data_IF_680719299094
#
_entry.id   IF_680719299094
#
_cell.length_a   1.000
_cell.length_b   1.000
_cell.length_c   1.000
_cell.angle_alpha   90.00
_cell.angle_beta   90.00
_cell.angle_gamma   90.00
#
_symmetry.space_group_name_H-M   'P 1'
#
loop_
_entity.id
_entity.type
_entity.pdbx_description
1 polymer ?
#
# COMPACT_ATOMS: atom_id res chain seq x y z
N UNK A 1 -3.35 -3.79 18.33
CA UNK A 1 -3.81 -4.75 18.98
C UNK A 1 -4.99 -4.66 19.87
N UNK A 2 -6.32 -5.44 19.50
CA UNK A 2 -6.95 -5.22 20.71
C UNK A 2 -6.98 -5.48 21.67
N UNK A 3 -7.65 -4.52 22.49
CA UNK A 3 -7.06 -4.70 23.81
C UNK A 3 -8.00 -5.57 24.73
N UNK A 4 -9.41 -5.91 24.10
CA UNK A 4 -10.55 -6.60 24.84
C UNK A 4 -10.06 -7.91 24.51
N UNK A 5 -10.41 -8.70 25.39
CA UNK A 5 -10.60 -10.43 25.41
C UNK A 5 -12.29 -11.40 25.09
N UNK A 6 -13.03 -10.16 24.95
CA UNK A 6 -14.17 -10.75 24.57
C UNK A 6 -15.39 -9.54 23.93
N UNK A 7 -15.94 -10.07 23.33
CA UNK A 7 -17.13 -9.15 22.54
C UNK A 7 -17.82 -8.64 23.52
N UNK A 8 -18.52 -8.60 24.61
CA UNK A 8 -19.06 -7.51 25.39
C UNK A 8 -18.26 -6.61 26.18
N UNK A 9 -17.09 -7.44 26.15
CA UNK A 9 -16.00 -6.16 26.99
C UNK A 9 -15.82 -5.12 25.56
N UNK A 10 -15.26 -5.19 24.33
CA UNK A 10 -15.38 -4.65 23.50
C UNK A 10 -16.91 -3.86 22.75
N UNK A 11 -17.83 -3.84 23.45
CA UNK A 11 -19.13 -3.55 23.08
C UNK A 11 -19.52 -2.49 24.88
N UNK A 12 -18.93 -2.80 25.64
CA UNK A 12 -18.91 -1.94 26.93
C UNK A 12 -18.39 -0.83 26.43
N UNK A 13 -16.85 -1.53 25.59
CA UNK A 13 -15.93 -0.01 25.79
C UNK A 13 -15.99 1.01 24.65
N UNK A 14 -16.59 0.26 23.32
CA UNK A 14 -17.66 1.09 22.53
C UNK A 14 -19.20 1.95 22.90
N UNK A 15 -19.48 1.63 24.29
CA UNK A 15 -20.93 1.72 24.17
C UNK A 15 -22.11 1.30 23.26
N UNK A 16 -21.68 0.53 22.22
CA UNK A 16 -22.88 -0.03 21.86
C UNK A 16 -22.47 -1.64 21.13
N UNK A 17 -23.29 -2.06 20.81
CA UNK A 17 -23.17 -3.33 20.27
C UNK A 17 -22.27 -3.25 18.95
N UNK A 18 -21.41 -4.13 18.92
CA UNK A 18 -20.44 -4.77 17.54
C UNK A 18 -21.30 -4.84 16.29
N UNK A 19 -21.06 -4.03 15.32
CA UNK A 19 -21.88 -4.56 13.81
C UNK A 19 -21.00 -6.18 13.83
N UNK A 20 -21.90 -6.75 12.28
CA UNK A 20 -22.05 -8.10 11.55
C UNK A 20 -20.57 -7.76 11.50
N UNK A 21 -19.78 -6.87 10.63
CA UNK A 21 -18.20 -6.44 10.43
C UNK A 21 -17.26 -6.90 11.33
N UNK A 22 -17.72 -5.84 12.65
CA UNK A 22 -16.74 -5.79 13.77
C UNK A 22 -16.53 -7.21 14.68
N UNK A 23 -17.68 -7.80 14.31
CA UNK A 23 -17.92 -9.44 15.21
C UNK A 23 -17.23 -10.05 14.38
N UNK A 24 -17.10 -10.03 12.84
CA UNK A 24 -16.23 -10.94 12.23
C UNK A 24 -15.31 -10.94 12.28
N UNK A 25 -14.39 -9.67 12.13
CA UNK A 25 -12.95 -9.32 12.18
C UNK A 25 -12.46 -9.73 13.84
N UNK A 26 -13.41 -9.80 14.92
CA UNK A 26 -13.05 -9.69 16.04
C UNK A 26 -13.02 -11.73 16.42
N UNK A 27 -13.55 -12.18 15.47
CA UNK A 27 -13.82 -13.84 15.84
C UNK A 27 -12.36 -14.24 14.79
N UNK A 28 -12.21 -13.53 14.16
CA UNK A 28 -10.70 -13.90 13.06
C UNK A 28 -9.65 -13.03 13.85
N UNK A 29 -9.28 -12.23 14.17
CA UNK A 29 -8.42 -11.46 14.45
C UNK A 29 -7.79 -11.72 16.03
N UNK A 30 -9.04 -12.23 17.13
CA UNK A 30 -8.44 -12.44 18.74
C UNK A 30 -7.65 -13.49 18.58
N UNK A 31 -7.87 -15.05 17.86
CA UNK A 31 -7.01 -16.17 18.42
C UNK A 31 -5.51 -15.75 17.56
N UNK A 32 -5.33 -14.88 16.99
CA UNK A 32 -4.12 -14.68 15.98
C UNK A 32 -3.09 -13.85 16.88
N UNK A 33 -1.32 -13.96 16.66
CA UNK A 33 -0.61 -13.39 16.87
C UNK A 33 -0.46 -12.16 16.37
N UNK A 34 0.08 -11.16 17.26
CA UNK A 34 0.11 -9.82 16.26
C UNK A 34 0.97 -9.76 15.56
N UNK A 35 2.44 -9.94 15.07
CA UNK A 35 3.17 -10.61 13.76
C UNK A 35 1.78 -10.95 12.36
N UNK A 36 1.09 -12.23 12.85
CA UNK A 36 0.79 -12.89 11.99
C UNK A 36 -0.08 -11.82 11.29
N UNK A 37 -1.50 -10.54 12.31
CA UNK A 37 -2.20 -9.76 11.89
C UNK A 37 -1.41 -8.78 11.17
N UNK A 38 -0.14 -7.94 11.75
CA UNK A 38 0.69 -7.14 10.69
C UNK A 38 0.82 -7.81 9.44
N UNK A 39 1.59 -8.92 9.24
CA UNK A 39 1.73 -10.26 8.11
C UNK A 39 0.93 -9.54 7.36
N UNK A 40 -0.29 -10.23 7.72
CA UNK A 40 -1.81 -10.60 6.96
C UNK A 40 -2.10 -9.25 6.07
N UNK A 41 -2.45 -7.90 7.39
CA UNK A 41 -2.72 -6.54 6.65
C UNK A 41 -1.54 -6.06 5.76
N UNK A 42 0.00 -6.66 5.67
CA UNK A 42 0.41 -6.12 4.80
C UNK A 42 0.31 -6.67 3.30
N UNK A 43 0.32 -7.87 3.42
CA UNK A 43 0.47 -9.06 2.23
C UNK A 43 -1.02 -9.08 1.63
N UNK A 44 -1.84 -8.85 2.46
CA UNK A 44 -3.13 -8.91 1.93
C UNK A 44 -3.77 -7.83 1.62
N UNK A 45 -3.97 -6.58 2.75
CA UNK A 45 -5.01 -5.32 2.65
C UNK A 45 -4.05 -4.44 2.12
N UNK A 46 -3.02 -3.92 2.23
CA UNK A 46 -1.96 -3.45 1.40
C UNK A 46 -1.47 -3.56 0.20
N UNK A 47 -1.59 -4.63 -0.36
CA UNK A 47 -0.49 -5.17 -1.70
C UNK A 47 -1.28 -5.61 -2.35
N UNK A 48 -2.54 -6.43 -2.01
CA UNK A 48 -3.84 -6.82 -2.62
C UNK A 48 -4.76 -5.63 -3.15
N UNK A 49 -5.13 -5.31 -2.04
CA UNK A 49 -6.34 -4.35 -2.15
C UNK A 49 -5.89 -2.80 -2.87
N UNK A 50 -5.04 -2.34 -2.44
CA UNK A 50 -4.99 -0.93 -2.49
C UNK A 50 -3.93 -0.56 -3.70
N UNK A 51 -2.92 -1.64 -4.01
CA UNK A 51 -2.24 -1.45 -4.96
C UNK A 51 -2.59 -2.82 -6.54
N UNK A 52 -3.59 -3.49 -6.17
CA UNK A 52 -4.22 -4.10 -7.21
C UNK A 52 -5.61 -4.04 -7.88
N UNK A 53 -6.31 -3.65 -6.87
CA UNK A 53 -7.66 -3.55 -6.73
C UNK A 53 -8.46 -2.22 -7.16
N UNK A 54 -7.76 -1.15 -6.21
CA UNK A 54 -8.49 0.20 -6.23
C UNK A 54 -7.44 1.22 -7.31
N UNK A 55 -6.52 0.38 -8.11
CA UNK A 55 -6.55 1.31 -9.28
C UNK A 55 -7.13 0.81 -11.06
N UNK A 56 -7.42 -0.46 -10.36
CA UNK A 56 -7.79 -1.06 -11.75
C UNK A 56 -9.53 -0.29 -12.14
N UNK A 57 -10.07 0.18 -11.37
CA UNK A 57 -11.46 1.32 -11.89
C UNK A 57 -10.82 2.30 -12.32
N UNK A 58 -9.86 2.72 -12.23
CA UNK A 58 -9.07 4.15 -12.68
C UNK A 58 -8.33 3.84 -14.56
N UNK A 59 -7.54 2.63 -14.52
CA UNK A 59 -6.95 2.40 -15.19
C UNK A 59 -8.12 1.87 -16.48
N UNK A 60 -8.72 1.25 -16.29
CA UNK A 60 -10.26 0.98 -17.07
C UNK A 60 -10.60 2.02 -17.93
N UNK A 61 -11.10 3.44 -16.73
CA UNK A 61 -11.84 4.25 -17.56
C UNK A 61 -10.86 5.14 -18.50
N UNK A 62 -9.43 5.01 -18.19
CA UNK A 62 -8.45 5.79 -18.54
C UNK A 62 -8.03 4.90 -20.00
N UNK A 63 -8.09 4.03 -20.14
CA UNK A 63 -8.16 3.12 -21.14
C UNK A 63 -9.54 2.92 -22.44
N UNK A 64 -10.36 3.33 -21.44
CA UNK A 64 -11.78 3.92 -22.32
C UNK A 64 -12.00 5.05 -22.87
N UNK A 65 -10.62 5.99 -22.70
CA UNK A 65 -10.68 7.43 -22.49
C UNK A 65 -12.02 8.11 -22.13
N UNK A 66 -12.55 8.04 -21.07
CA UNK A 66 -13.52 9.26 -20.67
C UNK A 66 -13.47 10.62 -20.66
N UNK A 67 -13.60 11.55 -20.88
CA UNK A 67 -13.44 12.82 -20.76
C UNK A 67 -13.29 13.09 -19.33
N UNK A 68 -14.23 12.77 -18.47
CA UNK A 68 -13.86 13.25 -17.46
C UNK A 68 -12.48 12.77 -16.56
N UNK A 69 -12.08 11.47 -17.05
CA UNK A 69 -10.56 11.33 -16.38
C UNK A 69 -9.67 12.02 -17.12
N UNK A 70 -9.87 12.33 -18.30
CA UNK A 70 -8.91 12.90 -19.17
C UNK A 70 -8.52 14.37 -19.05
N UNK A 71 -9.56 15.31 -18.15
CA UNK A 71 -9.46 16.31 -17.86
C UNK A 71 -8.56 16.88 -16.35
N UNK A 72 -9.10 15.52 -15.76
CA UNK A 72 -8.17 15.86 -14.34
C UNK A 72 -6.99 14.82 -14.14
N UNK A 73 -6.06 14.85 -15.72
CA UNK A 73 -4.34 14.05 -15.52
C UNK A 73 -4.04 14.86 -15.29
N UNK A 74 -3.11 15.03 -14.63
CA UNK A 74 -1.50 15.76 -14.30
C UNK A 74 -0.91 15.64 -15.27
N UNK A 75 -0.76 14.91 -16.42
CA UNK A 75 -0.22 14.93 -17.33
C UNK A 75 -0.93 14.48 -18.38
N UNK A 76 -1.83 15.43 -19.15
CA UNK A 76 -2.33 15.44 -19.98
C UNK A 76 -1.92 14.56 -21.91
N UNK A 77 -0.68 14.58 -21.62
CA UNK A 77 -0.02 14.34 -22.82
C UNK A 77 0.75 12.86 -23.18
N UNK A 78 1.04 12.10 -21.54
CA UNK A 78 1.10 10.85 -21.58
C UNK A 78 0.26 9.74 -22.35
N UNK A 79 0.40 8.75 -22.75
CA UNK A 79 -0.37 8.10 -23.05
C UNK A 79 -0.21 6.38 -22.88
N UNK A 80 -0.21 5.76 -22.03
CA UNK A 80 0.60 4.39 -22.61
C UNK A 80 -0.25 3.27 -22.67
N UNK A 81 0.22 2.49 -23.36
CA UNK A 81 -0.52 1.53 -24.02
C UNK A 81 -1.00 0.44 -23.19
N UNK A 82 -1.84 -0.39 -23.04
CA UNK A 82 -2.31 -1.46 -22.18
C UNK A 82 -1.20 -2.33 -21.88
N UNK A 83 -0.39 -2.52 -22.73
CA UNK A 83 1.21 -3.50 -22.74
C UNK A 83 2.23 -2.78 -21.71
N UNK A 84 2.18 -1.63 -22.15
CA UNK A 84 2.94 -0.94 -21.20
C UNK A 84 2.62 -0.38 -19.59
N UNK A 85 1.65 -0.70 -19.45
CA UNK A 85 0.88 -0.44 -18.35
C UNK A 85 1.00 -1.66 -17.53
N UNK A 86 0.68 -3.05 -18.09
CA UNK A 86 1.12 -4.16 -17.34
C UNK A 86 2.14 -4.86 -17.28
N UNK A 87 3.21 -4.10 -18.04
CA UNK A 87 4.51 -3.88 -17.78
C UNK A 87 4.85 -3.20 -16.68
N UNK A 88 4.70 -2.08 -16.41
CA UNK A 88 4.63 -0.93 -15.48
C UNK A 88 4.08 -2.47 -14.39
N UNK A 89 3.12 -2.08 -14.00
CA UNK A 89 2.31 -3.06 -12.83
C UNK A 89 2.76 -4.49 -12.45
N UNK A 90 3.41 -5.26 -13.38
CA UNK A 90 4.79 -6.53 -12.83
C UNK A 90 5.24 -5.73 -12.36
N UNK A 91 6.70 -4.75 -12.86
CA UNK A 91 7.80 -4.34 -12.22
C UNK A 91 7.36 -3.45 -11.10
N UNK A 92 6.44 -3.15 -10.79
CA UNK A 92 5.93 -2.43 -9.80
C UNK A 92 5.43 -3.43 -8.55
N UNK A 93 5.11 -4.68 -8.76
CA UNK A 93 4.78 -5.67 -8.02
C UNK A 93 5.98 -6.67 -7.57
N UNK A 94 7.07 -6.26 -8.21
CA UNK A 94 8.26 -7.09 -8.05
C UNK A 94 9.00 -6.38 -7.27
N UNK A 95 9.02 -5.06 -7.29
CA UNK A 95 9.45 -4.37 -6.34
C UNK A 95 9.04 -4.13 -4.89
N UNK A 96 7.71 -4.40 -5.02
CA UNK A 96 6.84 -4.62 -3.57
C UNK A 96 7.14 -6.06 -3.27
N UNK A 97 7.13 -7.03 -3.91
CA UNK A 97 7.50 -8.06 -3.11
C UNK A 97 9.17 -8.63 -2.60
N UNK A 98 10.07 -8.24 -3.91
CA UNK A 98 11.32 -8.43 -3.10
C UNK A 98 12.09 -7.24 -2.36
N UNK A 99 11.34 -6.11 -2.18
CA UNK A 99 11.98 -4.88 -1.45
C UNK A 99 11.07 -4.61 -0.62
N UNK A 100 10.20 -3.73 -0.88
CA UNK A 100 8.86 -3.53 0.43
C UNK A 100 8.40 -4.09 1.45
N UNK A 101 7.98 -5.39 0.71
CA UNK A 101 7.59 -6.36 1.59
C UNK A 101 8.19 -7.07 2.54
N UNK A 102 9.19 -7.42 2.13
CA UNK A 102 10.56 -7.80 3.67
C UNK A 102 11.31 -6.65 4.38
N UNK A 103 11.38 -5.32 3.81
CA UNK A 103 11.79 -4.19 4.35
C UNK A 103 10.59 -4.13 5.56
N UNK A 104 9.30 -4.39 4.96
CA UNK A 104 7.80 -4.16 6.07
C UNK A 104 7.81 -4.69 6.74
N UNK A 105 8.56 -6.54 6.63
CA UNK A 105 8.16 -7.05 7.47
C UNK A 105 9.04 -7.18 8.58
N UNK A 106 10.56 -6.61 7.94
CA UNK A 106 11.36 -6.37 9.33
C UNK A 106 11.02 -4.99 10.13
N UNK A 107 10.31 -4.34 10.00
CA UNK A 107 9.86 -3.18 10.39
C UNK A 107 8.77 -3.38 11.43
N UNK A 108 8.98 -4.82 11.53
CA UNK A 108 7.45 -4.53 12.74
C UNK A 108 8.04 -4.15 14.08
N UNK A 109 9.39 -4.55 14.70
CA UNK A 109 9.61 -3.95 15.43
C UNK A 109 9.82 -2.33 15.91
N UNK A 110 9.81 -1.75 14.62
CA UNK A 110 10.16 -0.19 14.81
C UNK A 110 8.40 0.42 14.88
N UNK A 111 7.54 -0.34 14.28
CA UNK A 111 5.71 0.02 14.24
C UNK A 111 5.30 0.09 16.15
N UNK A 112 6.36 -1.41 16.83
CA UNK A 112 5.67 -0.81 18.01
C UNK A 112 6.63 0.22 18.71
N UNK A 113 7.21 0.55 18.38
CA UNK A 113 8.14 2.19 18.45
C UNK A 113 7.18 3.46 17.98
N UNK A 114 6.42 3.69 18.52
CA UNK A 114 5.56 5.43 18.15
C UNK A 114 6.28 6.25 17.30
N UNK A 115 5.46 6.63 16.34
CA UNK A 115 5.94 7.18 15.11
C UNK A 115 6.63 8.10 14.48
N UNK A 116 7.14 9.21 15.51
CA UNK A 116 8.55 10.13 14.82
C UNK A 116 9.74 9.06 14.67
N UNK A 117 9.78 7.50 15.42
CA UNK A 117 11.06 7.02 14.40
C UNK A 117 10.50 6.35 13.35
N UNK A 118 9.68 6.44 12.89
CA UNK A 118 9.14 5.42 12.13
C UNK A 118 9.18 6.72 10.08
N UNK A 119 8.93 7.50 10.43
CA UNK A 119 8.40 8.87 9.26
C UNK A 119 10.25 8.97 9.44
N UNK A 120 11.39 9.13 10.29
CA UNK A 120 12.58 9.58 10.37
C UNK A 120 13.37 7.91 9.22
N UNK A 121 13.02 7.08 9.88
CA UNK A 121 13.53 5.88 9.21
C UNK A 121 13.57 5.85 7.77
N UNK A 122 12.10 5.90 7.20
CA UNK A 122 11.80 5.91 6.10
C UNK A 122 12.17 7.01 4.95
N UNK A 123 12.42 8.51 5.89
CA UNK A 123 12.72 9.48 5.03
C UNK A 123 14.59 8.70 4.93
N UNK A 124 15.06 8.47 5.95
CA UNK A 124 16.43 8.59 5.86
C UNK A 124 17.28 6.97 4.72
N UNK A 125 16.03 6.24 4.47
CA UNK A 125 15.85 5.28 3.58
C UNK A 125 15.77 5.68 2.52
N UNK A 126 14.24 6.42 2.31
CA UNK A 126 14.62 7.26 0.91
C UNK A 126 15.79 7.29 0.29
N UNK A 127 16.46 8.65 1.07
CA UNK A 127 17.55 9.39 0.91
C UNK A 127 18.46 8.46 0.54
N UNK A 128 18.81 7.47 1.49
CA UNK A 128 19.75 6.03 1.21
C UNK A 128 19.76 5.48 -0.46
N UNK A 129 18.42 5.46 -0.59
CA UNK A 129 18.44 4.45 -1.51
C UNK A 129 18.41 5.47 -3.12
N UNK A 130 18.88 6.66 -2.79
CA UNK A 130 18.71 7.96 -4.25
C UNK A 130 20.43 7.88 -4.08
N UNK A 131 21.41 7.28 -3.29
CA UNK A 131 22.92 7.33 -3.76
C UNK A 131 22.88 6.32 -5.52
N UNK A 132 24.22 5.96 -5.81
CA UNK A 132 24.24 5.75 -7.57
C UNK A 132 23.53 4.47 -7.22
N UNK A 133 24.09 3.65 -5.96
CA UNK A 133 24.00 1.87 -6.68
C UNK A 133 22.72 1.73 -6.07
N UNK A 134 21.92 2.98 -5.13
CA UNK A 134 20.32 2.33 -4.18
C UNK A 134 19.71 3.05 -5.91
N UNK A 135 20.17 3.96 -6.38
CA UNK A 135 19.21 4.51 -7.45
C UNK A 135 19.17 3.66 -8.68
N UNK A 136 20.42 3.53 -9.28
CA UNK A 136 20.54 2.47 -10.83
C UNK A 136 19.84 0.96 -10.19
N UNK A 137 19.27 0.23 -8.99
CA UNK A 137 19.40 -0.94 -9.11
C UNK A 137 17.51 -1.14 -8.75
N UNK A 138 17.56 0.11 -7.31
CA UNK A 138 16.25 -0.02 -7.41
C UNK A 138 15.23 1.07 -7.14
N UNK A 139 15.62 2.18 -7.25
CA UNK A 139 14.90 3.67 -7.23
C UNK A 139 14.38 3.97 -8.39
N UNK A 140 15.54 3.69 -9.38
CA UNK A 140 15.62 4.05 -10.50
C UNK A 140 13.93 3.45 -11.74
N UNK A 141 13.60 2.64 -11.38
CA UNK A 141 11.91 1.90 -11.51
C UNK A 141 10.83 2.78 -11.01
N UNK A 142 11.43 3.52 -9.94
CA UNK A 142 10.18 4.21 -9.50
C UNK A 142 10.20 5.77 -10.27
N UNK A 143 11.24 6.08 -10.62
CA UNK A 143 11.26 7.55 -11.29
C UNK A 143 11.75 7.17 -12.75
N UNK A 144 11.47 5.19 -13.37
CA UNK A 144 11.58 5.25 -14.77
C UNK A 144 9.77 5.89 -15.46
N UNK A 145 8.85 5.31 -14.84
CA UNK A 145 7.83 5.63 -14.85
C UNK A 145 7.30 7.22 -14.07
N UNK A 146 7.28 7.77 -15.69
CA UNK A 146 5.89 9.62 -15.54
C UNK A 146 4.88 9.23 -14.84
N UNK A 147 4.56 9.25 -13.24
CA UNK A 147 3.33 9.27 -12.65
C UNK A 147 1.84 8.95 -13.90
N UNK A 148 1.55 8.33 -13.75
CA UNK A 148 0.27 7.80 -14.83
C UNK A 148 -0.70 7.55 -13.46
N UNK A 149 -2.21 8.30 -13.66
CA UNK A 149 -3.03 8.61 -12.87
C UNK A 149 -3.61 6.65 -12.98
N UNK A 150 -3.18 6.31 -12.06
CA UNK A 150 -3.56 4.88 -11.50
C UNK A 150 -2.46 4.14 -10.30
N UNK A 151 -2.00 3.00 -11.12
CA UNK A 151 -1.09 1.79 -10.20
C UNK A 151 0.35 3.14 -9.53
N UNK A 152 0.73 3.80 -10.47
CA UNK A 152 1.56 4.61 -9.92
C UNK A 152 1.17 6.18 -8.96
N UNK A 153 0.02 6.24 -9.14
CA UNK A 153 -0.36 7.80 -8.63
C UNK A 153 -0.05 7.96 -6.30
N UNK A 154 -0.28 6.51 -5.98
CA UNK A 154 0.33 6.75 -4.68
C UNK A 154 1.29 6.73 -4.27
N UNK A 155 2.61 6.55 -5.57
CA UNK A 155 3.95 6.18 -5.34
C UNK A 155 4.74 7.36 -5.69
N UNK A 156 4.19 8.42 -6.73
CA UNK A 156 4.65 9.34 -7.07
C UNK A 156 5.40 10.27 -6.38
N UNK A 157 4.70 10.33 -5.43
CA UNK A 157 4.57 11.63 -4.28
C UNK A 157 4.42 11.49 -2.86
N UNK A 158 4.44 11.37 -1.84
CA UNK A 158 4.77 11.52 -0.55
C UNK A 158 6.18 11.63 -0.13
#
# INVERSE_FOLDING_TARGET
MLPYASIPEAAAALGRNLTFAETLWFNYSAAKSNYFLYCHNILFLFLFLVFSLVPLPLVFLEFKRFSFVSSHKIQPKVHLSLTETFKCYKDIMHMFFLVVGPFQLISYPSIQVRSPHQDYTNYWIHRFLHNDWGYEKIHRVHHEYHAPIGFVAPYAHW
#
